data_IF_467580790195
#
_entry.id   IF_467580790195
#
_cell.length_a   1.000
_cell.length_b   1.000
_cell.length_c   1.000
_cell.angle_alpha   90.00
_cell.angle_beta   90.00
_cell.angle_gamma   90.00
#
_symmetry.space_group_name_H-M   'P 1'
#
loop_
_entity.id
_entity.type
_entity.pdbx_description
1 polymer ?
#
# COMPACT_ATOMS: atom_id res chain seq x y z
N UNK A 1 17.01 -0.70 -3.75
CA UNK A 1 16.66 0.50 -3.78
C UNK A 1 14.97 0.49 -3.61
N UNK A 2 14.61 0.58 -2.46
CA UNK A 2 13.32 1.49 -2.61
C UNK A 2 12.78 2.61 -3.06
N UNK A 3 11.89 2.84 -4.11
CA UNK A 3 11.34 4.45 -5.04
C UNK A 3 9.98 4.11 -3.76
N UNK A 4 9.74 5.55 -3.27
CA UNK A 4 8.54 5.96 -2.79
C UNK A 4 8.00 7.12 -3.77
N UNK A 5 6.56 6.85 -4.16
CA UNK A 5 5.89 7.69 -5.17
C UNK A 5 5.19 8.74 -3.79
N UNK A 6 5.76 10.04 -3.78
CA UNK A 6 4.78 10.72 -2.75
C UNK A 6 3.38 11.73 -3.63
N UNK A 7 2.78 11.34 -2.97
CA UNK A 7 0.78 11.45 -3.92
C UNK A 7 0.79 12.57 -2.89
N UNK A 8 2.16 13.95 -2.58
CA UNK A 8 1.52 15.03 -1.78
C UNK A 8 0.77 14.55 -0.48
N UNK A 9 1.49 13.82 0.13
CA UNK A 9 0.91 13.55 1.93
C UNK A 9 1.92 14.37 2.74
N UNK A 10 1.11 14.41 3.99
CA UNK A 10 1.71 14.75 4.95
C UNK A 10 2.47 13.70 5.47
N UNK A 11 2.11 12.60 5.66
CA UNK A 11 2.35 11.24 5.84
C UNK A 11 3.79 10.41 5.41
N UNK A 12 4.16 10.93 4.27
CA UNK A 12 4.70 10.35 3.37
C UNK A 12 6.10 9.76 3.73
N UNK A 13 6.35 11.01 4.55
CA UNK A 13 8.16 10.72 5.40
C UNK A 13 7.79 9.72 6.49
N UNK A 14 6.97 9.78 7.43
CA UNK A 14 6.80 8.77 8.75
C UNK A 14 7.02 7.24 7.69
N UNK A 15 6.17 6.78 6.37
CA UNK A 15 6.70 6.35 5.89
C UNK A 15 7.54 5.59 5.35
N UNK A 16 8.60 6.65 4.73
CA UNK A 16 9.87 6.70 4.52
C UNK A 16 10.62 6.09 5.53
N UNK A 17 10.59 6.88 6.70
CA UNK A 17 11.23 6.76 8.20
C UNK A 17 11.25 5.41 8.79
N UNK A 18 9.77 4.51 8.56
CA UNK A 18 9.42 3.80 9.04
C UNK A 18 10.35 2.20 8.10
N UNK A 19 10.22 2.27 6.54
CA UNK A 19 10.99 1.94 5.31
C UNK A 19 12.88 2.08 6.09
N UNK A 20 12.86 2.83 6.07
CA UNK A 20 14.64 3.10 6.48
C UNK A 20 14.89 2.60 7.88
N UNK A 21 14.32 2.46 8.95
CA UNK A 21 14.75 1.96 10.26
C UNK A 21 14.59 0.43 9.65
N UNK A 22 13.54 -0.23 8.94
CA UNK A 22 13.66 -1.75 8.68
C UNK A 22 14.75 -2.33 7.89
N UNK A 23 15.68 -0.77 7.67
CA UNK A 23 17.11 -1.39 6.57
C UNK A 23 16.68 -1.09 5.04
N UNK A 24 15.69 -0.30 4.65
CA UNK A 24 15.56 0.06 3.28
C UNK A 24 16.39 1.06 3.09
N UNK A 25 16.95 1.09 1.98
CA UNK A 25 17.68 2.24 1.44
C UNK A 25 16.38 2.96 0.22
N UNK A 26 15.94 4.10 0.58
CA UNK A 26 14.80 4.28 -0.22
C UNK A 26 15.24 6.12 -0.53
N UNK A 27 14.57 6.42 -1.71
CA UNK A 27 14.31 7.45 -2.56
C UNK A 27 12.92 7.62 -3.06
N UNK A 28 12.54 8.90 -2.46
CA UNK A 28 11.40 9.58 -2.79
C UNK A 28 11.48 10.78 -3.90
N UNK A 29 9.93 10.00 -5.11
CA UNK A 29 9.74 11.45 -5.58
C UNK A 29 8.37 11.40 -5.71
N UNK A 30 7.86 12.88 -5.95
CA UNK A 30 6.82 13.35 -6.03
C UNK A 30 6.03 12.47 -7.35
N UNK A 31 4.69 12.26 -7.36
CA UNK A 31 3.86 11.80 -8.73
C UNK A 31 3.99 12.86 -9.66
N UNK A 32 4.38 13.75 -9.71
CA UNK A 32 4.55 14.31 -11.19
C UNK A 32 5.96 14.72 -11.59
N UNK A 33 6.88 14.35 -10.52
CA UNK A 33 8.51 14.50 -11.04
C UNK A 33 8.66 13.50 -11.06
N UNK A 34 8.81 12.69 -12.25
CA UNK A 34 8.82 11.45 -12.42
C UNK A 34 7.84 10.95 -13.42
N UNK A 35 8.83 10.33 -14.90
CA UNK A 35 7.85 9.38 -15.61
C UNK A 35 7.92 8.10 -15.44
N UNK A 36 7.09 7.33 -15.92
CA UNK A 36 7.11 6.02 -15.73
C UNK A 36 8.05 5.49 -16.41
N UNK A 37 8.78 5.58 -17.55
CA UNK A 37 9.54 5.10 -17.62
C UNK A 37 10.97 5.42 -17.40
N UNK A 38 11.25 6.38 -17.02
CA UNK A 38 12.29 7.09 -16.17
C UNK A 38 12.43 5.89 -14.66
N UNK A 39 10.89 6.09 -13.87
CA UNK A 39 10.98 4.89 -13.24
C UNK A 39 11.35 3.89 -13.31
N UNK A 40 10.75 3.22 -14.25
CA UNK A 40 11.27 1.52 -14.72
C UNK A 40 12.55 1.27 -15.24
N UNK A 41 13.63 2.31 -15.68
CA UNK A 41 14.80 2.14 -15.95
C UNK A 41 15.31 2.18 -14.74
N UNK A 42 15.00 2.50 -13.29
CA UNK A 42 15.59 2.43 -12.63
C UNK A 42 15.56 1.24 -11.65
N UNK A 43 15.05 0.14 -11.90
CA UNK A 43 14.91 -1.10 -11.89
C UNK A 43 14.94 -1.18 -10.30
N UNK A 44 13.45 -0.40 -9.34
CA UNK A 44 13.81 -0.68 -8.26
C UNK A 44 13.28 -2.10 -7.53
N UNK A 45 14.05 -2.06 -5.97
CA UNK A 45 13.59 -3.20 -5.57
C UNK A 45 12.45 -3.92 -5.29
N UNK A 46 11.88 -2.40 -5.00
CA UNK A 46 10.49 -2.58 -4.14
C UNK A 46 9.75 -0.80 -4.83
N UNK A 47 8.82 -0.79 -5.47
CA UNK A 47 8.01 0.52 -5.13
C UNK A 47 6.72 0.13 -4.32
N UNK A 48 6.92 1.76 -3.49
CA UNK A 48 5.51 1.99 -2.58
C UNK A 48 5.08 3.13 -2.56
N UNK A 49 3.64 3.44 -3.00
CA UNK A 49 3.14 3.87 -3.56
C UNK A 49 2.24 4.98 -2.07
N UNK A 50 2.42 6.00 -2.19
CA UNK A 50 1.91 6.53 -0.61
C UNK A 50 0.42 7.15 -0.05
N UNK A 51 0.12 7.46 0.47
CA UNK A 51 -1.38 7.92 0.31
C UNK A 51 -1.34 9.38 0.21
N UNK A 52 -2.24 9.99 -0.66
CA UNK A 52 -2.81 11.30 -0.85
C UNK A 52 -4.50 11.98 -1.23
N UNK A 53 -4.05 12.91 -1.23
CA UNK A 53 -5.80 13.58 -1.66
C UNK A 53 -6.20 13.07 -3.27
N UNK A 54 -7.71 13.51 -3.17
CA UNK A 54 -8.20 13.13 -4.17
C UNK A 54 -8.23 11.73 -4.57
N UNK A 55 -8.33 12.14 -5.89
CA UNK A 55 -8.49 10.26 -6.51
C UNK A 55 -7.64 9.88 -7.17
N UNK A 56 -7.18 8.23 -7.11
CA UNK A 56 -6.27 7.74 -8.08
C UNK A 56 -5.42 7.96 -9.69
N UNK A 57 -6.66 8.41 -10.42
CA UNK A 57 -6.66 8.94 -11.47
C UNK A 57 -5.69 10.29 -12.00
N UNK A 58 -5.97 11.30 -10.82
CA UNK A 58 -5.50 12.45 -10.93
C UNK A 58 -4.43 12.32 -9.98
N UNK A 59 -3.38 11.25 -9.81
CA UNK A 59 -2.13 11.37 -8.85
C UNK A 59 -1.08 11.31 -10.05
N UNK A 60 -0.55 12.03 -10.80
CA UNK A 60 0.34 11.63 -11.59
C UNK A 60 0.42 10.78 -12.27
N UNK A 61 1.95 9.95 -12.06
CA UNK A 61 2.50 8.66 -12.57
C UNK A 61 1.55 7.44 -12.01
N UNK A 62 1.19 7.57 -10.88
CA UNK A 62 0.65 6.26 -9.76
C UNK A 62 -0.08 5.33 -10.53
N UNK A 63 -1.08 5.67 -11.21
CA UNK A 63 -1.50 4.15 -12.22
C UNK A 63 -0.66 4.03 -12.53
N UNK A 64 -0.03 4.66 -13.80
CA UNK A 64 0.80 4.10 -14.94
C UNK A 64 2.10 3.03 -14.16
N UNK A 65 2.43 3.60 -12.85
CA UNK A 65 3.60 3.11 -12.21
C UNK A 65 2.70 1.51 -11.97
N UNK A 66 2.06 1.16 -11.59
CA UNK A 66 1.31 0.19 -11.25
C UNK A 66 1.58 -0.75 -12.81
N UNK A 67 0.46 -0.13 -13.34
CA UNK A 67 0.36 -0.88 -14.49
C UNK A 67 1.96 -1.50 -15.62
N UNK A 68 2.84 -0.69 -15.25
CA UNK A 68 4.25 -0.96 -15.97
C UNK A 68 5.00 -1.73 -15.01
N UNK A 69 4.99 -1.53 -13.96
CA UNK A 69 6.14 -2.22 -12.71
C UNK A 69 5.92 -3.27 -12.14
N UNK A 70 4.21 -3.05 -12.12
CA UNK A 70 3.58 -4.49 -11.03
C UNK A 70 3.65 -5.73 -11.42
N UNK A 71 4.08 -6.10 -12.65
CA UNK A 71 4.30 -7.21 -13.48
C UNK A 71 5.83 -7.84 -12.81
N UNK A 72 6.59 -7.16 -12.40
CA UNK A 72 8.14 -7.17 -12.47
C UNK A 72 8.48 -7.07 -11.03
N UNK A 73 8.24 -5.57 -9.99
CA UNK A 73 8.52 -5.00 -9.04
C UNK A 73 7.69 -5.26 -7.91
N UNK A 74 8.09 -5.66 -6.96
CA UNK A 74 7.05 -5.95 -5.39
C UNK A 74 6.52 -4.18 -5.30
N UNK A 75 5.40 -3.93 -5.31
CA UNK A 75 4.58 -3.01 -5.13
C UNK A 75 3.48 -2.71 -3.97
N UNK A 76 3.70 -1.86 -2.66
CA UNK A 76 2.64 -1.76 -1.66
C UNK A 76 2.14 -0.45 -1.83
N UNK A 77 1.05 -0.75 -2.29
CA UNK A 77 0.20 0.75 -2.84
C UNK A 77 -1.16 1.21 -0.81
N UNK A 78 -0.43 2.48 0.00
CA UNK A 78 -0.97 2.75 0.90
C UNK A 78 -2.31 3.44 0.48
N UNK A 79 -3.49 3.64 1.25
CA UNK A 79 -4.28 4.28 1.13
C UNK A 79 -4.64 4.56 -0.56
N UNK A 80 -4.63 5.84 -0.87
CA UNK A 80 -4.70 5.99 -2.26
C UNK A 80 -3.72 5.47 -3.35
N UNK A 81 -2.39 4.69 -3.11
CA UNK A 81 -1.74 4.04 -3.61
C UNK A 81 -2.54 2.44 -3.55
N UNK A 82 -3.28 2.12 -2.64
CA UNK A 82 -4.48 1.57 -2.97
C UNK A 82 -5.09 0.96 -4.06
N UNK A 83 -5.86 2.33 -4.01
CA UNK A 83 -6.82 2.75 -4.79
C UNK A 83 -6.45 2.62 -6.34
N UNK A 84 -5.13 3.26 -6.39
CA UNK A 84 -4.72 2.89 -7.15
C UNK A 84 -4.61 1.66 -8.69
N UNK A 85 -3.79 0.79 -7.29
CA UNK A 85 -3.88 -0.92 -7.77
C UNK A 85 -5.22 -1.17 -8.01
N UNK A 86 -5.95 -0.76 -7.50
CA UNK A 86 -7.67 -1.24 -7.76
C UNK A 86 -8.53 -0.94 -9.07
N UNK A 87 -7.76 0.79 -9.77
CA UNK A 87 -7.55 1.62 -10.97
C UNK A 87 -7.21 0.85 -11.78
N UNK A 88 -5.81 0.69 -11.76
CA UNK A 88 -4.73 0.28 -12.81
C UNK A 88 -5.64 -1.33 -13.05
N UNK A 89 -6.06 -2.17 -12.42
CA UNK A 89 -6.92 -3.33 -13.47
C UNK A 89 -7.99 -3.38 -13.19
N UNK A 90 -8.69 -2.04 -13.54
CA UNK A 90 -10.24 -1.91 -14.30
C UNK A 90 -11.09 -1.69 -13.00
N UNK A 91 -10.84 -1.89 -11.85
CA UNK A 91 -11.85 -1.63 -10.70
C UNK A 91 -11.60 -0.05 -10.78
N UNK A 92 -13.07 0.02 -10.01
CA UNK A 92 -13.57 1.48 -9.46
C UNK A 92 -13.51 2.07 -8.02
N UNK A 93 -12.82 3.14 -7.45
CA UNK A 93 -13.13 4.06 -6.03
C UNK A 93 -14.48 4.82 -5.89
N UNK A 94 -15.22 4.24 -5.05
CA UNK A 94 -16.49 4.75 -4.91
C UNK A 94 -16.52 5.98 -3.19
N UNK A 95 -17.56 6.47 -3.05
CA UNK A 95 -17.55 7.01 -1.55
C UNK A 95 -18.04 5.96 -0.49
N UNK A 96 -17.06 5.58 0.36
CA UNK A 96 -17.27 5.29 1.46
C UNK A 96 -19.01 5.70 2.44
N UNK A 97 -19.39 4.39 2.86
CA UNK A 97 -20.67 4.91 3.70
C UNK A 97 -20.56 6.38 4.89
N UNK A 98 -19.45 6.56 5.75
CA UNK A 98 -19.34 7.06 6.17
C UNK A 98 -17.51 7.99 5.82
N UNK A 99 -17.23 8.86 5.81
CA UNK A 99 -15.73 9.13 6.23
C UNK A 99 -15.21 9.02 7.15
N UNK A 100 -14.28 8.44 6.89
CA UNK A 100 -13.10 8.58 8.36
C UNK A 100 -12.00 8.92 8.00
N UNK A 101 -11.66 9.68 9.63
CA UNK A 101 -10.67 10.79 9.53
C UNK A 101 -9.74 10.32 10.84
N UNK A 102 -9.07 9.64 11.28
CA UNK A 102 -8.29 9.65 12.73
C UNK A 102 -8.91 8.60 13.25
N UNK A 103 -9.63 7.82 12.35
CA UNK A 103 -10.30 6.67 13.97
C UNK A 103 -9.27 5.53 13.48
N UNK A 104 -9.12 4.71 15.05
CA UNK A 104 -8.66 3.52 14.75
C UNK A 104 -9.52 2.45 14.55
N UNK A 105 -9.76 1.43 13.39
CA UNK A 105 -10.90 0.43 13.55
C UNK A 105 -9.84 -0.99 13.79
N UNK A 106 -11.37 -1.61 14.05
CA UNK A 106 -10.64 -3.45 13.74
C UNK A 106 -10.60 -3.77 12.16
N UNK A 107 -9.52 -4.62 11.68
CA UNK A 107 -9.56 -4.77 10.38
C UNK A 107 -9.25 -6.63 10.74
N UNK A 108 -9.90 -7.13 9.96
CA UNK A 108 -9.57 -8.84 9.74
C UNK A 108 -9.14 -8.76 8.31
N UNK A 109 -8.29 -10.04 8.40
CA UNK A 109 -7.64 -10.48 7.34
C UNK A 109 -7.26 -11.78 7.11
N UNK A 110 -6.85 -12.35 6.01
CA UNK A 110 -6.51 -13.52 5.92
C UNK A 110 -5.22 -14.35 6.26
N UNK A 111 -4.20 -14.22 6.70
CA UNK A 111 -2.93 -14.19 7.95
C UNK A 111 -2.04 -14.61 6.15
N UNK A 112 -2.06 -13.97 5.35
CA UNK A 112 -1.30 -14.32 4.19
C UNK A 112 -0.48 -13.11 3.71
N UNK A 113 0.71 -13.81 3.25
CA UNK A 113 1.28 -11.91 2.55
C UNK A 113 1.74 -10.93 3.42
N UNK A 114 1.71 -9.98 3.39
CA UNK A 114 1.74 -8.79 4.50
C UNK A 114 1.71 -9.07 5.78
N UNK A 115 0.90 -9.75 5.96
CA UNK A 115 -0.24 -9.80 6.92
C UNK A 115 0.44 -11.09 8.21
N UNK A 116 1.27 -12.13 7.74
CA UNK A 116 2.15 -12.81 8.70
C UNK A 116 2.66 -12.51 10.07
N UNK A 117 2.17 -13.03 10.68
CA UNK A 117 2.43 -12.92 12.20
C UNK A 117 1.73 -11.70 13.02
N UNK A 118 0.76 -10.81 12.29
CA UNK A 118 -0.25 -9.48 12.29
C UNK A 118 -1.53 -10.53 13.11
N UNK A 119 -1.94 -10.09 14.26
CA UNK A 119 -3.16 -10.39 15.17
C UNK A 119 -4.89 -10.55 14.22
N UNK A 120 -5.45 -11.58 14.32
CA UNK A 120 -6.91 -11.15 14.08
C UNK A 120 -7.79 -11.27 14.34
N UNK A 121 -8.76 -9.61 14.71
CA UNK A 121 -8.42 -8.40 14.02
C UNK A 121 -6.92 -7.89 14.73
N UNK A 122 -6.33 -6.95 13.83
CA UNK A 122 -6.13 -6.09 14.51
C UNK A 122 -6.18 -4.21 14.31
N UNK A 123 -5.76 -3.20 15.24
CA UNK A 123 -6.58 -2.10 15.24
C UNK A 123 -5.40 -0.91 13.98
N UNK A 124 -6.18 -0.57 13.19
CA UNK A 124 -5.41 0.28 12.38
C UNK A 124 -6.08 2.11 12.18
N UNK A 125 -5.20 2.93 11.74
CA UNK A 125 -5.89 3.94 11.71
C UNK A 125 -6.08 4.10 10.00
N UNK A 126 -7.18 4.56 10.04
CA UNK A 126 -8.06 4.79 8.81
C UNK A 126 -8.05 6.67 8.59
N UNK A 127 -8.07 7.23 7.39
CA UNK A 127 -7.75 8.33 6.70
C UNK A 127 -8.63 8.31 5.71
N UNK A 128 -9.54 7.72 4.99
CA UNK A 128 -10.39 8.14 3.80
C UNK A 128 -11.65 8.21 4.07
N UNK A 129 -11.91 8.91 2.40
CA UNK A 129 -13.55 8.75 2.03
C UNK A 129 -14.42 8.52 1.27
N UNK A 130 -12.79 7.66 0.63
CA UNK A 130 -13.24 6.69 -0.83
C UNK A 130 -12.70 5.25 -0.55
N UNK A 131 -13.59 4.21 -1.32
CA UNK A 131 -13.38 3.02 -1.10
C UNK A 131 -12.86 1.98 -2.34
N UNK A 132 -12.33 1.39 -1.98
CA UNK A 132 -12.25 0.42 -3.44
C UNK A 132 -13.64 -0.02 -3.42
N UNK A 133 -14.33 -0.39 -4.46
CA UNK A 133 -15.67 -1.06 -4.95
C UNK A 133 -15.98 -2.34 -5.55
N UNK A 134 -16.15 -3.00 -3.96
CA UNK A 134 -16.07 -4.69 -4.11
C UNK A 134 -17.29 -4.78 -5.44
N UNK A 135 -17.59 -4.62 -5.88
CA UNK A 135 -18.70 -5.00 -7.12
C UNK A 135 -18.17 -5.26 -8.16
N UNK A 136 -16.87 -4.02 -8.45
CA UNK A 136 -15.97 -4.04 -9.78
C UNK A 136 -14.78 -4.68 -9.64
N UNK A 137 -14.47 -4.78 -8.52
CA UNK A 137 -13.23 -5.54 -8.34
C UNK A 137 -12.50 -6.53 -9.06
N UNK A 138 -12.00 -6.68 -10.15
CA UNK A 138 -11.41 -7.51 -11.13
C UNK A 138 -10.68 -8.93 -10.62
N UNK A 139 -11.19 -10.13 -11.14
CA UNK A 139 -11.10 -11.40 -10.85
C UNK A 139 -9.42 -11.56 -10.74
N UNK A 140 -8.59 -10.82 -10.99
CA UNK A 140 -7.01 -10.76 -10.53
C UNK A 140 -6.77 -10.18 -9.59
N UNK A 141 -7.27 -9.70 -8.87
CA UNK A 141 -7.26 -9.07 -7.79
C UNK A 141 -8.40 -9.96 -6.46
N UNK A 142 -8.07 -10.25 -5.21
CA UNK A 142 -8.17 -10.76 -4.28
C UNK A 142 -9.05 -9.86 -3.09
N UNK A 143 -9.86 -10.12 -2.27
CA UNK A 143 -9.76 -8.81 -1.26
C UNK A 143 -8.62 -10.25 -0.12
N UNK A 144 -7.59 -8.98 0.75
CA UNK A 144 -6.75 -9.35 1.62
C UNK A 144 -7.47 -9.18 3.51
N UNK A 145 -7.56 -7.74 3.61
CA UNK A 145 -8.55 -7.38 4.55
C UNK A 145 -9.78 -6.80 4.20
N UNK A 146 -10.35 -6.34 5.81
CA UNK A 146 -11.86 -5.80 5.51
C UNK A 146 -12.63 -5.66 6.95
N UNK A 147 -13.13 -4.27 7.08
CA UNK A 147 -13.63 -4.08 8.22
C UNK A 147 -15.21 -4.80 8.75
N UNK A 148 -15.20 -4.77 9.88
CA UNK A 148 -16.74 -5.30 10.30
C UNK A 148 -17.47 -5.57 9.68
N UNK A 149 -17.99 -4.22 8.99
CA UNK A 149 -18.85 -4.08 7.92
C UNK A 149 -19.06 -4.50 6.66
N UNK A 150 -17.58 -5.47 6.01
CA UNK A 150 -17.29 -5.89 4.95
C UNK A 150 -16.72 -4.41 3.98
N UNK A 151 -16.18 -3.17 4.26
CA UNK A 151 -15.62 -2.81 3.61
C UNK A 151 -14.01 -3.43 3.12
N UNK A 152 -13.90 -3.37 2.02
CA UNK A 152 -11.95 -3.70 1.49
C UNK A 152 -11.15 -2.64 2.18
N UNK A 153 -10.23 -3.28 2.67
CA UNK A 153 -9.25 -2.42 3.52
C UNK A 153 -7.60 -3.24 3.29
N UNK A 154 -7.51 -4.31 2.25
CA UNK A 154 -6.76 -5.06 1.66
C UNK A 154 -6.85 -5.55 0.25
N UNK A 155 -6.04 -5.54 -0.97
CA UNK A 155 -6.06 -6.30 -1.79
C UNK A 155 -4.76 -6.84 -2.12
N UNK A 156 -4.97 -7.71 -3.04
CA UNK A 156 -3.45 -8.31 -3.50
C UNK A 156 -3.99 -8.92 -4.97
N UNK A 157 -3.03 -8.79 -6.31
CA UNK A 157 -3.12 -9.18 -7.75
C UNK A 157 -2.85 -10.46 -6.90
N UNK A 158 -2.97 -11.82 -7.90
CA UNK A 158 -2.97 -13.21 -7.73
C UNK A 158 -1.78 -13.78 -8.21
N UNK A 159 -1.29 -12.81 -9.33
CA UNK A 159 -0.01 -13.80 -9.93
C UNK A 159 1.22 -12.65 -9.55
N UNK A 160 0.95 -11.11 -9.70
CA UNK A 160 1.89 -10.29 -9.55
C UNK A 160 2.42 -10.11 -7.95
N UNK A 161 3.42 -9.58 -7.45
CA UNK A 161 3.47 -9.40 -6.52
C UNK A 161 3.20 -7.85 -6.29
N UNK A 162 2.08 -7.44 -6.31
CA UNK A 162 1.51 -6.38 -5.92
C UNK A 162 0.10 -5.97 -4.58
N UNK A 163 0.18 -5.54 -3.92
CA UNK A 163 -0.49 -5.23 -2.73
C UNK A 163 -0.71 -4.14 -2.52
N UNK A 164 -2.20 -3.68 -1.56
CA UNK A 164 -2.64 -2.46 -0.75
C UNK A 164 -3.33 -2.80 0.08
N UNK A 165 -3.14 -1.58 0.87
CA UNK A 165 -3.60 -1.06 2.22
C UNK A 165 -4.43 -0.08 2.42
N UNK A 166 -5.98 0.05 2.58
CA UNK A 166 -6.43 1.40 2.60
C UNK A 166 -5.84 1.51 4.08
N UNK A 167 -5.92 0.88 4.80
CA UNK A 167 -5.13 1.83 6.04
C UNK A 167 -4.25 2.25 6.05
N UNK A 168 -3.61 3.05 7.46
CA UNK A 168 -1.91 3.69 7.55
C UNK A 168 -1.19 2.67 8.08
N UNK A 169 -0.40 2.29 7.36
CA UNK A 169 0.83 1.52 8.55
C UNK A 169 1.80 2.03 9.13
N UNK A 170 1.87 3.61 8.70
CA UNK A 170 3.04 4.20 9.04
C UNK A 170 2.73 5.17 10.42
N UNK A 171 1.47 4.83 10.85
CA UNK A 171 0.71 5.64 12.06
C UNK A 171 1.02 4.90 12.88
N UNK A 172 1.53 5.77 14.30
CA UNK A 172 1.73 5.29 15.29
C UNK A 172 0.83 4.64 16.15
N UNK A 173 -0.76 5.00 15.73
CA UNK A 173 -1.53 4.32 16.22
C UNK A 173 -2.04 2.85 15.84
N UNK A 174 -0.99 2.51 14.55
CA UNK A 174 -1.58 1.52 13.61
C UNK A 174 0.15 0.47 14.52
N UNK A 175 0.01 -0.40 15.53
CA UNK A 175 1.02 -0.80 16.47
C UNK A 175 1.65 -1.80 15.78
N UNK A 176 0.71 -2.39 14.56
CA UNK A 176 1.36 -3.93 13.61
C UNK A 176 1.87 -3.15 12.38
N UNK A 177 2.02 -1.54 12.30
CA UNK A 177 2.43 -1.36 10.85
C UNK A 177 3.71 -2.01 10.54
N UNK A 178 4.79 -1.73 11.20
CA UNK A 178 6.24 -2.06 11.16
C UNK A 178 6.00 -3.09 10.75
N UNK A 179 5.15 -4.03 11.50
CA UNK A 179 5.28 -5.59 10.93
C UNK A 179 5.15 -5.97 9.57
N UNK A 180 3.96 -5.22 8.85
CA UNK A 180 2.99 -5.29 7.64
C UNK A 180 4.09 -4.86 6.76
N UNK A 181 5.13 -3.28 7.01
CA UNK A 181 6.04 -2.85 6.17
C UNK A 181 7.49 -3.93 5.84
N UNK A 182 7.41 -4.79 7.17
CA UNK A 182 8.23 -5.48 7.05
C UNK A 182 8.71 -6.63 6.64
N UNK A 183 7.29 -7.34 6.46
CA UNK A 183 6.36 -8.69 5.47
C UNK A 183 6.78 -8.07 4.62
N UNK A 184 6.35 -6.96 3.98
CA UNK A 184 6.65 -6.07 2.85
C UNK A 184 7.75 -6.44 1.96
N UNK A 185 8.95 -5.88 2.82
CA UNK A 185 10.39 -5.95 2.39
C UNK A 185 10.82 -7.15 2.50
N UNK A 186 10.11 -7.92 3.56
CA UNK A 186 10.99 -9.18 3.00
C UNK A 186 10.50 -9.95 1.57
N UNK A 187 9.34 -9.69 1.47
CA UNK A 187 8.61 -10.73 0.04
C UNK A 187 9.60 -9.84 -0.63
N UNK A 188 10.25 -8.64 -1.20
CA UNK A 188 10.88 -8.10 -2.00
C UNK A 188 12.35 -8.47 -2.14
N UNK A 189 12.65 -9.26 -1.23
CA UNK A 189 14.05 -9.66 -0.92
C UNK A 189 14.98 -8.81 -0.50
N UNK A 190 14.61 -7.92 0.57
CA UNK A 190 15.06 -6.96 1.89
C UNK A 190 14.62 -7.33 3.12
N UNK A 191 15.33 -8.11 3.48
CA UNK A 191 15.19 -8.82 4.93
C UNK A 191 15.02 -7.24 6.39
N UNK A 192 14.49 -7.35 7.04
CA UNK A 192 14.32 -6.36 7.82
C UNK A 192 15.43 -6.45 9.01
N UNK A 193 16.22 -5.36 9.41
CA UNK A 193 17.49 -5.25 10.46
C UNK A 193 15.95 -5.41 11.81
N UNK A 194 17.43 -6.66 12.81
CA UNK A 194 16.24 -7.25 13.88
C UNK A 194 15.84 -8.20 14.01
N UNK A 195 15.44 -8.87 12.60
CA UNK A 195 15.44 -10.73 12.55
C UNK A 195 16.87 -11.20 12.48
N UNK A 196 17.92 -11.45 13.21
CA UNK A 196 18.78 -11.99 13.42
C UNK A 196 18.27 -13.46 13.46
N UNK A 197 18.19 -14.55 12.86
CA UNK A 197 17.46 -16.06 12.98
C UNK A 197 18.32 -16.32 14.44
N UNK A 198 17.08 -16.57 15.32
CA UNK A 198 17.65 -16.89 16.71
C UNK A 198 16.73 -18.75 16.25
#
# INVERSE_FOLDING_TARGET
LVVVIDNYDSFTYNLVQYLAELGASVTVYRNDAIDVETLAAMRPRALVISPGPGRPEAAGVTVAAVRRLGPHVPILGVCLGHQAIAVAHGGAVSRAPEPVHGKVSAIWHRGVGIYAGVPVPFEATRYHSLVVDRDTLPPELEVTAWTEDGLIMGIRHREHPVEGVQFHPESVLTVHGKTVLANFLARAGIPARGKEAR
#
